data_IF_216145935940
#
_entry.id   IF_216145935940
#
_cell.length_a   1.000
_cell.length_b   1.000
_cell.length_c   1.000
_cell.angle_alpha   90.00
_cell.angle_beta   90.00
_cell.angle_gamma   90.00
#
_symmetry.space_group_name_H-M   'P 1'
#
loop_
_entity.id
_entity.type
_entity.pdbx_description
1 polymer ?
#
# COMPACT_ATOMS: atom_id res chain seq x y z
N UNK A 1 -22.55 -6.68 51.97
CA UNK A 1 -23.14 -5.42 51.16
C UNK A 1 -21.50 -4.36 50.63
N UNK A 2 -20.64 -4.27 51.48
CA UNK A 2 -19.91 -3.41 51.10
C UNK A 2 -18.59 -3.95 50.15
N UNK A 3 -18.36 -5.59 49.89
CA UNK A 3 -17.66 -6.43 49.48
C UNK A 3 -18.75 -6.57 48.03
N UNK A 4 -19.66 -6.27 47.74
CA UNK A 4 -20.66 -6.82 46.57
C UNK A 4 -20.39 -5.05 45.47
N UNK A 5 -20.55 -3.86 46.51
CA UNK A 5 -20.47 -2.41 46.24
C UNK A 5 -19.01 -2.45 45.75
N UNK A 6 -18.23 -3.05 46.22
CA UNK A 6 -16.57 -2.72 45.57
C UNK A 6 -16.49 -3.52 44.51
N UNK A 7 -16.94 -4.39 44.02
CA UNK A 7 -17.17 -5.18 43.07
C UNK A 7 -17.27 -4.67 41.50
N UNK A 8 -18.24 -3.83 42.29
CA UNK A 8 -19.29 -3.92 40.65
C UNK A 8 -18.66 -2.57 40.07
N UNK A 9 -17.84 -1.61 40.93
CA UNK A 9 -17.08 -0.49 40.04
C UNK A 9 -16.17 -0.75 38.99
N UNK A 10 -14.74 -1.81 39.53
CA UNK A 10 -14.26 -1.84 38.39
C UNK A 10 -15.44 -2.87 37.23
N UNK A 11 -15.80 -3.41 37.52
CA UNK A 11 -16.65 -4.46 36.60
C UNK A 11 -17.16 -3.43 35.72
N UNK A 12 -17.73 -2.22 35.99
CA UNK A 12 -18.26 -1.14 35.28
C UNK A 12 -17.11 -0.76 34.45
N UNK A 13 -16.14 0.06 35.18
CA UNK A 13 -15.22 0.82 34.16
C UNK A 13 -14.59 -0.72 32.99
N UNK A 14 -14.44 -1.76 33.01
CA UNK A 14 -13.73 -2.42 32.90
C UNK A 14 -14.98 -2.74 31.33
N UNK A 15 -16.26 -2.81 31.60
CA UNK A 15 -17.08 -2.29 30.50
C UNK A 15 -17.21 -1.52 29.85
N UNK A 16 -17.10 -0.54 29.97
CA UNK A 16 -16.63 1.06 29.56
C UNK A 16 -15.46 0.67 28.94
N UNK A 17 -14.43 0.64 29.53
CA UNK A 17 -13.50 0.46 28.51
C UNK A 17 -13.28 -0.51 27.08
N UNK A 18 -14.19 -1.62 27.87
CA UNK A 18 -13.94 -2.90 26.00
C UNK A 18 -14.77 -1.85 25.62
N UNK A 19 -16.21 -0.75 25.51
CA UNK A 19 -16.70 -0.15 24.59
C UNK A 19 -15.65 0.78 23.88
N UNK A 20 -15.05 1.51 24.52
CA UNK A 20 -13.75 2.74 24.16
C UNK A 20 -13.01 1.70 22.98
N UNK A 21 -12.57 0.26 23.08
CA UNK A 21 -11.64 -0.55 23.06
C UNK A 21 -12.43 -0.88 21.61
N UNK A 22 -13.82 -1.08 21.49
CA UNK A 22 -14.51 -1.75 20.15
C UNK A 22 -14.58 -0.65 19.40
N UNK A 23 -14.88 0.73 19.88
CA UNK A 23 -14.87 2.22 18.76
C UNK A 23 -13.62 2.15 18.12
N UNK A 24 -12.15 2.42 18.95
CA UNK A 24 -11.01 2.22 18.39
C UNK A 24 -10.61 1.46 17.16
N UNK A 25 -10.80 0.35 17.22
CA UNK A 25 -11.13 -1.20 16.84
C UNK A 25 -11.83 -0.67 15.18
N UNK A 26 -12.50 -0.35 15.30
CA UNK A 26 -13.72 0.17 14.30
C UNK A 26 -13.33 1.33 13.48
N UNK A 27 -12.52 2.42 14.38
CA UNK A 27 -11.54 3.58 13.74
C UNK A 27 -10.38 3.31 12.88
N UNK A 28 -9.89 2.05 13.45
CA UNK A 28 -8.28 2.30 12.76
C UNK A 28 -8.95 1.06 12.08
N UNK A 29 -9.85 0.29 11.82
CA UNK A 29 -10.41 -0.43 10.65
C UNK A 29 -10.79 -0.19 9.44
N UNK A 30 -11.60 1.08 9.77
CA UNK A 30 -11.90 2.28 8.55
C UNK A 30 -10.96 2.81 8.32
N UNK A 31 -10.28 2.99 8.86
CA UNK A 31 -8.84 4.13 8.22
C UNK A 31 -8.02 2.90 7.29
N UNK A 32 -7.87 1.70 8.16
CA UNK A 32 -7.22 1.15 6.94
C UNK A 32 -7.87 0.54 5.71
N UNK A 33 -9.05 0.57 5.85
CA UNK A 33 -9.72 0.21 4.43
C UNK A 33 -9.77 1.12 3.38
N UNK A 34 -9.63 2.82 4.11
CA UNK A 34 -9.53 3.80 3.41
C UNK A 34 -8.46 4.08 2.44
N UNK A 35 -7.47 3.60 3.32
CA UNK A 35 -5.93 4.05 2.86
C UNK A 35 -5.74 2.79 1.45
N UNK A 36 -6.09 1.78 2.44
CA UNK A 36 -5.93 0.41 1.20
C UNK A 36 -6.44 0.87 -0.39
N UNK A 37 -8.02 1.06 0.00
CA UNK A 37 -8.41 1.60 -1.10
C UNK A 37 -8.53 2.62 -1.70
N UNK A 38 -8.44 3.21 -1.25
CA UNK A 38 -7.85 4.72 -2.08
C UNK A 38 -6.87 4.65 -3.13
N UNK A 39 -5.64 4.22 -2.32
CA UNK A 39 -4.36 4.49 -2.69
C UNK A 39 -4.22 3.34 -3.97
N UNK A 40 -5.07 1.93 -3.95
CA UNK A 40 -5.94 1.03 -4.61
C UNK A 40 -5.99 1.76 -6.19
N UNK A 41 -7.03 2.53 -6.04
CA UNK A 41 -7.42 3.30 -6.95
C UNK A 41 -7.24 4.65 -8.15
N UNK A 42 -6.15 5.07 -6.88
CA UNK A 42 -4.97 6.39 -7.34
C UNK A 42 -4.66 5.53 -8.12
N UNK A 43 -3.42 4.63 -7.49
CA UNK A 43 -2.95 3.94 -8.64
C UNK A 43 -3.29 3.44 -9.65
N UNK A 44 -4.53 2.45 -9.94
CA UNK A 44 -5.17 2.06 -10.84
C UNK A 44 -5.17 2.94 -12.19
N UNK A 45 -5.77 4.09 -11.80
CA UNK A 45 -6.07 5.31 -12.35
C UNK A 45 -4.94 5.95 -13.12
N UNK A 46 -3.68 5.81 -12.34
CA UNK A 46 -2.60 6.61 -13.09
C UNK A 46 -1.81 5.18 -13.73
N UNK A 47 -1.87 4.42 -14.28
CA UNK A 47 -1.37 3.16 -14.77
C UNK A 47 -1.29 2.88 -15.78
N UNK A 48 -1.55 3.47 -16.75
CA UNK A 48 -1.67 3.69 -18.41
C UNK A 48 -1.05 4.39 -18.73
N UNK A 49 -0.44 5.63 -17.86
CA UNK A 49 0.95 6.41 -18.63
C UNK A 49 2.40 5.40 -18.28
N UNK A 50 2.21 4.72 -17.21
CA UNK A 50 3.27 3.82 -16.67
C UNK A 50 3.51 2.39 -17.45
N UNK A 51 2.18 2.08 -18.01
CA UNK A 51 2.34 0.79 -18.89
C UNK A 51 2.97 1.46 -20.37
N UNK A 52 2.76 2.51 -20.98
CA UNK A 52 3.58 3.63 -22.65
C UNK A 52 4.84 3.56 -21.95
N UNK A 53 5.41 3.97 -20.84
CA UNK A 53 6.51 4.04 -20.08
C UNK A 53 7.12 2.51 -20.29
N UNK A 54 6.68 1.75 -19.73
CA UNK A 54 7.43 0.07 -19.37
C UNK A 54 7.49 -0.60 -21.14
N UNK A 55 6.68 -0.02 -21.92
CA UNK A 55 6.76 -0.65 -23.39
C UNK A 55 7.70 0.00 -24.38
N UNK A 56 7.76 1.38 -23.77
CA UNK A 56 8.88 1.97 -24.71
C UNK A 56 10.63 1.73 -23.74
N UNK A 57 10.49 1.15 -22.52
CA UNK A 57 11.82 1.06 -21.80
C UNK A 57 11.92 -0.40 -22.32
N UNK A 58 10.89 -1.39 -22.41
CA UNK A 58 11.18 -2.92 -23.32
C UNK A 58 11.47 -2.80 -24.68
N UNK A 59 10.94 -2.06 -25.30
CA UNK A 59 12.01 -2.12 -26.76
C UNK A 59 12.85 -1.39 -26.48
N UNK A 60 13.83 -0.69 -25.82
CA UNK A 60 15.09 0.24 -25.54
C UNK A 60 16.29 -0.70 -25.05
N UNK A 61 15.71 -2.05 -23.97
CA UNK A 61 16.65 -3.01 -24.00
C UNK A 61 17.87 -2.55 -22.94
N UNK A 62 17.66 -1.66 -22.51
CA UNK A 62 18.42 -0.41 -21.46
C UNK A 62 18.25 -0.92 -20.14
N UNK A 63 19.31 -0.47 -18.86
CA UNK A 63 18.83 -0.29 -17.81
C UNK A 63 17.88 1.15 -17.14
N UNK A 64 16.27 0.48 -16.82
CA UNK A 64 15.70 2.24 -16.93
C UNK A 64 16.63 3.07 -15.83
N UNK A 65 16.93 3.04 -14.32
CA UNK A 65 17.81 3.52 -13.79
C UNK A 65 18.11 4.59 -14.53
N UNK A 66 18.98 4.21 -15.12
CA UNK A 66 19.93 5.83 -16.13
C UNK A 66 18.98 6.30 -17.09
N UNK A 67 17.99 5.42 -17.96
CA UNK A 67 16.80 6.42 -18.60
C UNK A 67 16.25 7.14 -17.72
N UNK A 68 15.17 6.69 -16.43
CA UNK A 68 14.35 7.37 -15.82
C UNK A 68 15.76 8.55 -15.49
N UNK A 69 16.70 8.50 -14.67
CA UNK A 69 17.66 9.46 -14.16
C UNK A 69 17.57 10.65 -15.73
N UNK A 70 18.06 9.68 -16.80
CA UNK A 70 18.27 11.10 -17.88
C UNK A 70 16.64 11.41 -18.50
N UNK A 71 15.47 10.86 -18.37
CA UNK A 71 14.29 11.97 -18.60
C UNK A 71 14.06 12.33 -17.45
N UNK A 72 14.47 12.10 -16.12
CA UNK A 72 14.49 13.49 -15.08
C UNK A 72 15.07 14.25 -15.43
N UNK A 73 16.38 14.17 -15.98
CA UNK A 73 17.69 15.39 -15.86
C UNK A 73 16.80 16.43 -17.32
N UNK A 74 16.14 15.55 -18.60
CA UNK A 74 16.22 16.38 -19.34
C UNK A 74 14.43 16.88 -19.17
N UNK A 75 13.71 16.48 -18.09
CA UNK A 75 12.25 17.53 -18.51
C UNK A 75 12.77 18.63 -16.71
N UNK A 76 13.77 18.06 -16.19
CA UNK A 76 14.02 19.32 -15.33
C UNK A 76 15.23 20.33 -15.82
N UNK A 77 15.04 20.55 -17.41
CA UNK A 77 15.78 21.19 -18.26
C UNK A 77 14.34 22.02 -19.41
N UNK A 78 13.40 21.32 -19.18
CA UNK A 78 12.27 21.81 -20.04
C UNK A 78 11.56 22.20 -19.03
N UNK A 79 11.85 23.47 -18.87
CA UNK A 79 10.74 24.26 -18.18
C UNK A 79 9.30 24.07 -18.47
N UNK A 80 8.80 23.57 -19.59
CA UNK A 80 6.92 23.76 -20.30
C UNK A 80 6.83 22.24 -20.10
N UNK A 81 7.99 21.23 -19.28
CA UNK A 81 7.42 19.57 -19.15
C UNK A 81 7.57 19.70 -17.35
N UNK A 82 7.36 20.48 -16.56
CA UNK A 82 7.68 20.50 -15.12
C UNK A 82 6.43 20.45 -14.28
N UNK A 83 5.37 20.75 -14.90
CA UNK A 83 4.34 20.61 -13.53
C UNK A 83 3.79 18.86 -13.67
N UNK A 84 3.78 18.47 -15.04
CA UNK A 84 2.82 17.11 -14.45
C UNK A 84 4.10 16.01 -14.62
N UNK A 85 5.00 15.97 -14.40
CA UNK A 85 6.01 14.88 -14.52
C UNK A 85 7.36 14.33 -13.93
N UNK A 86 7.63 15.16 -13.04
CA UNK A 86 8.72 15.21 -11.94
C UNK A 86 7.48 14.95 -10.50
N UNK A 87 6.60 15.14 -10.03
CA UNK A 87 5.90 14.58 -9.69
C UNK A 87 5.24 13.34 -10.33
N UNK A 88 5.27 12.65 -10.95
CA UNK A 88 4.16 11.27 -11.57
C UNK A 88 5.16 10.27 -11.56
N UNK A 89 6.55 10.03 -11.76
CA UNK A 89 7.33 8.87 -11.57
C UNK A 89 7.65 8.76 -9.71
N UNK A 90 7.24 8.64 -8.70
CA UNK A 90 8.17 8.95 -7.68
C UNK A 90 8.77 7.34 -7.17
N UNK A 91 9.82 7.57 -6.83
CA UNK A 91 10.82 5.95 -6.49
C UNK A 91 9.73 4.91 -6.61
N UNK A 92 8.92 4.63 -5.66
CA UNK A 92 8.32 3.46 -5.50
C UNK A 92 7.54 2.80 -7.10
N UNK A 93 7.03 4.00 -7.92
CA UNK A 93 6.97 3.64 -9.07
C UNK A 93 7.74 3.01 -10.37
N UNK A 94 9.34 3.53 -10.28
CA UNK A 94 10.06 2.95 -10.58
C UNK A 94 10.71 1.45 -10.40
N UNK A 95 10.56 1.06 -8.95
CA UNK A 95 10.79 -0.41 -8.19
C UNK A 95 9.40 -1.62 -8.77
N UNK A 96 8.57 -0.24 -9.17
CA UNK A 96 7.31 -1.31 -9.34
C UNK A 96 7.88 -1.75 -10.89
N UNK A 97 7.71 -0.74 -11.93
CA UNK A 97 8.58 -1.10 -12.95
C UNK A 97 9.26 -2.29 -13.48
N UNK A 98 10.40 -1.80 -12.71
CA UNK A 98 11.67 -2.45 -12.43
C UNK A 98 11.44 -4.48 -12.00
N UNK A 99 10.48 -4.55 -10.73
CA UNK A 99 9.76 -5.82 -10.56
C UNK A 99 9.01 -6.46 -11.66
N UNK A 100 8.26 -5.71 -12.29
CA UNK A 100 7.53 -5.97 -13.39
C UNK A 100 8.53 -6.66 -14.60
N UNK A 101 9.86 -6.27 -14.75
CA UNK A 101 10.20 -6.37 -16.05
C UNK A 101 10.83 -7.54 -15.05
N UNK A 102 11.56 -7.78 -14.14
CA UNK A 102 12.14 -9.09 -13.51
C UNK A 102 10.69 -10.25 -13.46
N UNK A 103 9.72 -10.17 -13.11
CA UNK A 103 9.21 -11.30 -13.37
C UNK A 103 8.72 -11.98 -14.69
N UNK A 104 8.06 -10.61 -15.51
CA UNK A 104 7.54 -10.88 -17.02
C UNK A 104 8.43 -11.72 -17.64
N UNK A 105 9.65 -11.55 -17.13
CA UNK A 105 11.17 -12.46 -17.88
C UNK A 105 11.30 -14.00 -16.90
N UNK A 106 10.54 -14.30 -16.24
CA UNK A 106 11.01 -15.04 -15.12
C UNK A 106 9.37 -15.69 -15.09
N UNK A 107 9.11 -16.64 -15.76
CA UNK A 107 8.10 -17.78 -15.95
C UNK A 107 7.00 -18.06 -14.48
N UNK A 108 5.95 -17.68 -14.36
CA UNK A 108 5.32 -18.11 -13.11
C UNK A 108 5.64 -19.34 -12.21
N UNK A 109 6.54 -18.78 -10.72
CA UNK A 109 6.50 -20.19 -9.97
C UNK A 109 7.64 -19.43 -8.66
N UNK A 110 8.25 -18.31 -9.14
CA UNK A 110 9.69 -18.18 -7.99
C UNK A 110 9.79 -16.84 -8.21
N UNK A 111 8.79 -16.27 -7.64
CA UNK A 111 8.73 -14.74 -7.36
C UNK A 111 9.66 -14.71 -6.19
N UNK A 112 11.31 -13.70 -6.82
CA UNK A 112 12.27 -14.17 -5.67
C UNK A 112 11.70 -13.07 -4.89
N UNK A 113 12.03 -13.67 -3.49
CA UNK A 113 11.03 -13.30 -1.49
C UNK A 113 11.76 -12.02 -1.60
N UNK A 114 12.88 -11.96 -2.16
CA UNK A 114 13.79 -10.58 -1.58
C UNK A 114 13.20 -9.67 -2.74
N UNK A 115 12.60 -9.95 -3.77
CA UNK A 115 12.19 -8.59 -4.27
C UNK A 115 10.95 -8.24 -4.25
N UNK A 116 10.21 -9.38 -3.90
CA UNK A 116 8.46 -9.10 -3.37
C UNK A 116 8.61 -7.85 -1.96
N UNK A 117 9.99 -8.61 -0.88
CA UNK A 117 9.75 -7.83 -0.02
C UNK A 117 10.68 -5.99 -0.41
N UNK A 118 11.16 -5.70 -0.72
CA UNK A 118 11.57 -4.89 -1.27
C UNK A 118 10.32 -3.95 -2.02
N UNK A 119 9.50 -4.23 -2.95
CA UNK A 119 8.49 -4.14 -3.93
C UNK A 119 7.50 -3.87 -2.56
N UNK A 120 7.17 -4.45 -1.98
CA UNK A 120 6.50 -4.36 -0.33
C UNK A 120 6.87 -2.96 0.27
N UNK A 121 7.60 -2.39 0.94
CA UNK A 121 8.84 -1.78 1.29
C UNK A 121 8.56 -0.25 0.65
N UNK A 122 8.74 -0.68 -0.71
CA UNK A 122 9.16 0.63 -1.06
C UNK A 122 7.66 1.15 -1.51
N UNK A 123 6.20 -0.07 -1.92
CA UNK A 123 4.95 0.63 -1.69
C UNK A 123 4.42 1.09 -0.15
N UNK A 124 5.12 0.56 0.59
CA UNK A 124 4.63 1.11 1.95
C UNK A 124 4.16 2.67 2.15
N UNK A 125 5.06 3.71 1.87
CA UNK A 125 4.96 5.22 2.08
C UNK A 125 3.64 5.20 0.59
N UNK A 126 3.20 4.57 -0.48
CA UNK A 126 2.29 5.03 -1.23
C UNK A 126 0.83 4.41 -0.51
N UNK A 127 0.76 3.66 0.06
CA UNK A 127 -0.20 2.97 0.60
C UNK A 127 -0.80 4.22 2.14
N UNK A 128 0.41 4.10 2.79
CA UNK A 128 0.42 4.87 3.84
C UNK A 128 0.11 6.60 3.87
N UNK A 129 0.27 7.22 2.67
CA UNK A 129 -0.20 8.68 2.35
C UNK A 129 -1.49 8.25 2.47
N UNK A 130 -2.15 7.58 2.41
CA UNK A 130 -3.99 7.65 2.11
C UNK A 130 -4.26 7.40 3.53
N UNK A 131 -3.61 6.91 4.80
CA UNK A 131 -3.74 6.52 5.74
C UNK A 131 -3.42 7.84 6.16
N UNK A 132 -4.53 8.20 7.44
CA UNK A 132 -4.37 9.18 8.74
C UNK A 132 -3.31 8.80 10.25
N UNK A 133 -2.45 9.80 9.89
CA UNK A 133 -1.25 9.30 10.96
C UNK A 133 -1.75 9.36 12.45
N UNK A 134 -2.62 9.70 13.02
CA UNK A 134 -3.27 10.21 14.25
C UNK A 134 -3.50 9.43 14.31
N UNK A 135 -4.30 8.07 13.65
CA UNK A 135 -5.32 6.72 13.97
C UNK A 135 -4.30 5.27 13.45
N UNK A 136 -3.77 5.77 12.51
CA UNK A 136 -2.46 4.84 11.98
C UNK A 136 -1.09 4.91 12.19
N UNK A 137 -0.22 4.89 13.22
CA UNK A 137 1.20 4.76 13.39
C UNK A 137 1.41 3.99 12.42
N UNK A 138 2.64 4.67 11.84
CA UNK A 138 3.52 3.90 10.54
C UNK A 138 4.43 2.64 11.03
N UNK A 139 4.50 2.90 12.07
CA UNK A 139 5.52 1.59 12.52
C UNK A 139 4.88 0.65 12.98
N UNK A 140 3.52 0.19 12.92
CA UNK A 140 2.68 -0.24 13.05
C UNK A 140 1.95 -0.90 12.03
N UNK A 141 2.31 -0.41 10.77
CA UNK A 141 1.59 -0.56 9.68
C UNK A 141 2.26 -1.40 8.57
N UNK A 142 1.37 -2.38 8.00
CA UNK A 142 2.39 -3.17 7.18
C UNK A 142 2.21 -3.31 5.86
N UNK A 143 2.97 -3.25 4.56
CA UNK A 143 1.88 -3.60 3.56
C UNK A 143 2.65 -5.28 3.09
N UNK A 144 1.50 -6.45 3.23
CA UNK A 144 1.74 -7.96 3.07
C UNK A 144 1.70 -8.17 1.53
N UNK A 145 0.69 -7.29 1.03
CA UNK A 145 0.56 -8.12 -0.35
C UNK A 145 0.60 -6.71 -1.46
N UNK A 146 1.12 -6.99 -2.91
CA UNK A 146 1.14 -6.41 -4.09
C UNK A 146 0.40 -7.23 -4.99
N UNK A 147 -0.72 -6.88 -5.69
CA UNK A 147 -1.50 -7.68 -6.88
C UNK A 147 -0.90 -6.36 -7.90
N UNK A 148 -0.54 -6.80 -9.16
CA UNK A 148 0.36 -6.21 -10.02
C UNK A 148 -0.84 -6.86 -11.80
N UNK A 149 -1.09 -5.83 -12.57
CA UNK A 149 -1.41 -6.68 -13.68
C UNK A 149 -0.54 -7.59 -14.92
N UNK A 150 -0.79 -8.27 -15.16
CA UNK A 150 -0.03 -8.52 -16.24
C UNK A 150 -0.42 -8.09 -17.51
N UNK A 151 0.86 -7.43 -18.44
CA UNK A 151 0.80 -6.97 -19.45
C UNK A 151 0.93 -7.53 -20.77
N UNK A 152 1.36 -8.92 -20.89
CA UNK A 152 1.33 -9.93 -21.59
C UNK A 152 0.39 -10.68 -22.14
N UNK A 153 -0.38 -11.19 -21.38
CA UNK A 153 -1.89 -11.45 -21.24
C UNK A 153 -2.84 -10.82 -21.14
N UNK A 154 -4.20 -9.88 -21.59
CA UNK A 154 -4.77 -9.02 -21.18
C UNK A 154 -5.92 -9.69 -20.56
N UNK A 155 -5.83 -10.72 -19.52
CA UNK A 155 -6.76 -11.77 -18.67
C UNK A 155 -6.68 -11.35 -17.43
N UNK A 156 -5.91 -10.37 -16.86
CA UNK A 156 -5.86 -9.86 -15.71
C UNK A 156 -5.70 -7.93 -15.04
N UNK A 157 -6.57 -7.84 -15.71
CA UNK A 157 -6.16 -5.78 -15.53
C UNK A 157 -6.49 -5.34 -13.91
N UNK A 158 -6.26 -6.48 -12.89
CA UNK A 158 -6.17 -6.02 -12.11
C UNK A 158 -5.17 -5.34 -11.04
N UNK A 159 -5.29 -4.44 -10.42
CA UNK A 159 -4.31 -4.24 -9.42
C UNK A 159 -4.81 -3.98 -7.68
N UNK A 160 -3.98 -4.31 -7.29
CA UNK A 160 -4.45 -4.46 -5.76
C UNK A 160 -3.35 -4.17 -4.31
N UNK A 161 -3.70 -3.69 -3.25
CA UNK A 161 -2.77 -3.88 -2.31
C UNK A 161 -3.68 -4.85 -0.53
N UNK A 162 -2.33 -5.38 -0.30
CA UNK A 162 -3.09 -6.10 1.34
C UNK A 162 -2.03 -5.25 2.45
N UNK A 163 -2.87 -4.84 2.99
CA UNK A 163 -2.36 -4.26 4.45
C UNK A 163 -2.58 -4.61 5.77
N UNK A 164 -1.41 -4.52 6.53
CA UNK A 164 -1.78 -5.20 7.96
C UNK A 164 -1.59 -4.26 8.78
N UNK A 165 -2.40 -4.12 10.35
CA UNK A 165 -2.37 -3.06 11.25
C UNK A 165 -2.31 -3.80 12.88
N UNK A 166 -1.03 -3.83 13.32
CA UNK A 166 -1.25 -4.23 14.61
C UNK A 166 -1.86 -2.74 15.89
N UNK A 167 -2.91 -3.47 16.07
CA UNK A 167 -3.69 -2.90 16.86
C UNK A 167 -2.87 -3.40 18.39
N UNK A 168 -2.55 -2.67 19.19
CA UNK A 168 -2.31 -3.15 20.83
C UNK A 168 -3.68 -3.14 21.66
N UNK A 169 -4.39 -4.01 22.17
CA UNK A 169 -5.43 -4.07 22.51
C UNK A 169 -5.14 -4.19 24.58
N UNK A 170 -5.46 -2.66 24.89
CA UNK A 170 -4.99 -2.42 26.57
C UNK A 170 -6.87 -2.73 26.89
N UNK A 171 -7.04 -3.74 27.58
CA UNK A 171 -8.16 -4.19 28.45
C UNK A 171 -7.45 -3.73 29.83
N UNK A 172 -7.99 -3.77 30.86
CA UNK A 172 -7.98 -3.87 32.70
C UNK A 172 -6.85 -5.26 33.29
N UNK A 173 -7.09 -6.65 32.45
CA UNK A 173 -6.41 -7.56 32.93
C UNK A 173 -5.76 -8.44 31.27
N UNK A 174 -5.60 -8.00 30.29
CA UNK A 174 -5.00 -8.77 29.35
C UNK A 174 -4.09 -7.81 28.22
N UNK A 175 -3.25 -7.78 28.02
CA UNK A 175 -2.55 -7.45 27.00
C UNK A 175 -2.70 -8.10 25.70
N UNK A 176 -3.18 -8.03 24.51
CA UNK A 176 -3.01 -8.69 23.54
C UNK A 176 -2.66 -8.04 21.91
N UNK A 177 -1.89 -7.91 20.84
CA UNK A 177 -1.77 -7.37 19.90
C UNK A 177 -3.13 -8.18 18.80
N UNK A 178 -4.02 -7.15 17.98
CA UNK A 178 -4.91 -7.75 17.14
C UNK A 178 -4.39 -7.11 15.93
N UNK A 179 -4.21 -7.86 14.94
CA UNK A 179 -3.48 -7.58 13.70
C UNK A 179 -4.77 -7.17 12.66
N UNK A 180 -5.25 -6.26 12.18
CA UNK A 180 -6.33 -5.52 11.33
C UNK A 180 -6.09 -6.39 9.89
N UNK A 181 -6.23 -7.09 9.14
CA UNK A 181 -6.22 -7.31 8.00
C UNK A 181 -6.82 -6.71 6.57
N UNK A 182 -6.68 -6.04 5.78
CA UNK A 182 -7.39 -5.29 4.55
C UNK A 182 -6.55 -5.34 2.75
N UNK A 183 -7.73 -5.85 2.34
CA UNK A 183 -7.46 -5.89 0.67
C UNK A 183 -8.24 -5.14 0.21
N UNK A 184 -7.83 -4.25 -0.67
CA UNK A 184 -8.70 -3.91 -2.38
C UNK A 184 -7.72 -4.40 -3.30
N UNK A 185 -8.62 -4.47 -4.58
CA UNK A 185 -8.67 -4.87 -6.05
C UNK A 185 -9.11 -3.77 -6.65
N UNK A 186 -8.47 -3.00 -7.60
CA UNK A 186 -9.15 -2.15 -8.79
C UNK A 186 -8.80 -3.00 -10.26
N UNK A 187 -9.96 -2.34 -11.23
CA UNK A 187 -9.84 -2.75 -12.20
C UNK A 187 -8.65 -1.61 -12.81
N UNK A 188 -7.90 -2.01 -13.83
CA UNK A 188 -6.67 -1.05 -14.34
C UNK A 188 -7.51 -0.47 -15.70
N UNK A 189 -7.68 0.31 -16.45
CA UNK A 189 -7.97 1.14 -17.33
C UNK A 189 -6.74 1.02 -18.34
N UNK A 190 -6.20 0.22 -19.34
CA UNK A 190 -5.05 0.20 -20.05
C UNK A 190 -5.73 0.82 -21.49
N UNK A 191 -6.56 1.68 -21.71
CA UNK A 191 -6.45 2.52 -22.72
C UNK A 191 -6.74 1.02 -24.13
N UNK A 192 -8.09 0.95 -24.73
CA UNK A 192 -8.40 0.86 -25.44
C UNK A 192 -7.46 1.39 -26.68
#
# INVERSE_FOLDING_TARGET
MVLEAALILPMFVSFVIALIVCIQITIADMALRSAVGESTKVLAANMYPAEKLYQQASQAGGPLLDQIQTIRDRAAQADEFIESVEAFIPDPVAVLIDWMRRMGSKAEGEADAAADRVLKEAMKPVVYNFANPEILKKDRFHVTGVTLPGFDNGDQDFIGFEAEYDFPLAVPFFSRTLTLKKRALERVWLGA
#
